data_IF_898859728107
#
_entry.id   IF_898859728107
#
_cell.length_a   1.000
_cell.length_b   1.000
_cell.length_c   1.000
_cell.angle_alpha   90.00
_cell.angle_beta   90.00
_cell.angle_gamma   90.00
#
_symmetry.space_group_name_H-M   'P 1'
#
loop_
_entity.id
_entity.type
_entity.pdbx_description
1 polymer ?
#
# COMPACT_ATOMS: atom_id res chain seq x y z
N UNK A 1 -15.83 -2.96 1.69
CA UNK A 1 -15.93 -3.97 1.56
C UNK A 1 -14.35 -4.33 2.42
N UNK A 2 -14.15 -6.07 2.70
CA UNK A 2 -13.14 -6.26 3.31
C UNK A 2 -11.97 -5.70 2.98
N UNK A 3 -11.36 -6.02 1.43
CA UNK A 3 -10.40 -5.12 0.78
C UNK A 3 -10.56 -3.77 0.89
N UNK A 4 -11.15 -3.28 1.27
CA UNK A 4 -11.34 -1.71 0.97
C UNK A 4 -10.91 -1.17 3.11
N UNK A 5 -11.60 -2.24 3.63
CA UNK A 5 -11.08 -1.82 5.19
C UNK A 5 -9.55 -2.24 5.25
N UNK A 6 -9.18 -3.07 4.62
CA UNK A 6 -7.72 -3.94 4.89
C UNK A 6 -6.46 -2.88 4.05
N UNK A 7 -7.24 -2.38 2.93
CA UNK A 7 -6.33 -1.26 2.06
C UNK A 7 -6.25 0.10 2.77
N UNK A 8 -7.56 0.44 3.56
CA UNK A 8 -7.48 1.55 4.30
C UNK A 8 -6.31 1.82 5.27
N UNK A 9 -6.45 0.71 6.42
CA UNK A 9 -5.34 -0.05 7.16
C UNK A 9 -4.10 -0.10 6.79
N UNK A 10 -3.55 -0.36 5.63
CA UNK A 10 -2.70 -0.33 4.94
C UNK A 10 -1.78 1.16 4.97
N UNK A 11 -3.19 2.23 4.26
CA UNK A 11 -2.26 3.62 3.86
C UNK A 11 -1.95 4.12 5.11
N UNK A 12 -3.12 3.90 6.44
CA UNK A 12 -3.00 4.41 7.14
C UNK A 12 -1.13 4.10 8.40
N UNK A 13 -1.17 2.71 7.66
CA UNK A 13 0.22 2.15 8.47
C UNK A 13 1.36 2.97 7.25
N UNK A 14 1.11 3.00 6.24
CA UNK A 14 2.24 3.66 5.14
C UNK A 14 2.22 5.41 5.46
N UNK A 15 1.09 5.88 6.11
CA UNK A 15 1.30 7.24 6.92
C UNK A 15 1.74 7.69 7.34
N UNK A 16 2.56 6.95 8.40
CA UNK A 16 3.33 6.88 9.75
C UNK A 16 4.52 5.66 9.52
N UNK A 17 5.14 5.08 10.54
CA UNK A 17 6.28 4.32 10.70
C UNK A 17 5.91 2.67 11.41
N UNK A 18 4.71 2.49 10.75
CA UNK A 18 4.34 1.22 10.98
C UNK A 18 4.61 0.04 9.93
N UNK A 19 4.63 -1.03 10.79
CA UNK A 19 5.15 -1.93 9.62
C UNK A 19 3.86 -2.54 9.04
N UNK A 20 4.16 -2.12 7.60
CA UNK A 20 3.15 -2.24 6.08
C UNK A 20 3.00 -3.33 6.03
N UNK A 21 3.74 -4.59 6.67
CA UNK A 21 3.80 -6.28 5.87
C UNK A 21 2.32 -6.59 7.01
N UNK A 22 2.28 -6.40 8.07
CA UNK A 22 0.91 -6.99 8.55
C UNK A 22 -0.54 -6.58 7.72
N UNK A 23 -0.78 -5.06 7.57
CA UNK A 23 -1.90 -4.93 7.26
C UNK A 23 -1.45 -5.33 5.44
N UNK A 24 -0.27 -5.62 4.94
CA UNK A 24 -0.66 -5.91 3.38
C UNK A 24 -1.28 -7.54 3.48
N UNK A 25 -0.53 -8.57 4.64
CA UNK A 25 -1.13 -9.92 5.01
C UNK A 25 -2.41 -9.88 4.32
N UNK A 26 -2.68 -8.78 5.35
CA UNK A 26 -4.41 -8.75 5.71
C UNK A 26 -5.38 -8.18 4.75
N UNK A 27 -4.79 -7.39 3.57
CA UNK A 27 -5.64 -7.20 2.53
C UNK A 27 -5.06 -8.29 1.70
N UNK A 28 -3.96 -9.16 1.12
CA UNK A 28 -4.05 -10.23 0.64
C UNK A 28 -5.31 -11.75 0.82
N UNK A 29 -5.15 -11.48 2.62
CA UNK A 29 -5.93 -12.26 2.67
C UNK A 29 -7.37 -11.97 2.52
N UNK A 30 -7.83 -10.91 2.15
CA UNK A 30 -9.26 -10.23 2.16
C UNK A 30 -9.56 -10.72 0.53
N UNK A 31 -8.17 -10.82 -0.50
CA UNK A 31 -8.33 -11.31 -1.69
C UNK A 31 -8.13 -9.89 -2.87
N UNK A 32 -7.55 -9.04 -2.00
CA UNK A 32 -7.00 -7.63 -1.96
C UNK A 32 -5.87 -8.07 -4.04
N UNK A 33 -5.98 -7.50 -5.21
CA UNK A 33 -4.64 -7.68 -6.03
C UNK A 33 -3.56 -7.06 -5.64
N UNK A 34 -2.71 -7.46 -5.96
CA UNK A 34 -0.98 -6.46 -6.14
C UNK A 34 -1.09 -5.35 -6.57
N UNK A 35 -2.12 -5.18 -7.55
CA UNK A 35 -1.95 -3.84 -8.23
C UNK A 35 -3.17 -2.88 -7.37
N UNK A 36 -3.99 -3.19 -6.36
CA UNK A 36 -4.40 -2.03 -5.45
C UNK A 36 -3.92 -2.12 -4.18
N UNK A 37 -3.31 -2.91 -3.57
CA UNK A 37 -1.96 -3.03 -3.11
C UNK A 37 -0.85 -1.83 -3.24
N UNK A 38 -0.19 -2.30 -4.68
CA UNK A 38 0.76 -0.84 -5.29
C UNK A 38 0.04 0.61 -5.44
N UNK A 39 -1.15 0.57 -5.31
CA UNK A 39 -1.80 1.46 -6.06
C UNK A 39 -2.11 2.26 -4.45
N UNK A 40 -2.29 1.65 -3.38
CA UNK A 40 -2.65 2.49 -2.28
C UNK A 40 -1.45 2.81 -1.74
N UNK A 41 -0.46 2.15 -2.01
CA UNK A 41 0.91 2.52 -1.45
C UNK A 41 1.86 3.79 -2.07
N UNK A 42 1.37 3.86 -3.28
CA UNK A 42 1.42 4.73 -4.18
C UNK A 42 0.79 6.05 -4.03
N UNK A 43 -0.13 5.97 -3.23
CA UNK A 43 -1.18 7.32 -3.02
C UNK A 43 -0.59 8.03 -2.15
N UNK A 44 0.04 7.21 -0.48
CA UNK A 44 0.90 7.68 0.00
C UNK A 44 2.52 8.23 -0.31
N UNK A 45 3.24 7.45 -0.71
CA UNK A 45 4.78 7.38 -1.02
C UNK A 45 4.95 8.19 -2.51
N UNK A 46 3.76 8.25 -3.76
CA UNK A 46 4.31 8.74 -4.56
C UNK A 46 4.93 7.57 -5.66
N UNK A 47 5.26 7.57 -6.48
CA UNK A 47 6.01 6.69 -7.66
C UNK A 47 7.82 7.32 -7.50
N UNK A 48 8.39 6.58 -7.51
CA UNK A 48 9.99 7.00 -7.92
C UNK A 48 10.18 7.24 -8.98
N UNK A 49 11.05 8.73 -9.26
CA UNK A 49 11.53 9.29 -10.49
C UNK A 49 12.47 9.00 -10.33
N UNK A 50 13.11 8.53 -11.68
CA UNK A 50 14.50 8.57 -11.43
C UNK A 50 15.58 9.91 -11.60
N UNK A 51 16.32 9.83 -11.24
CA UNK A 51 16.96 11.08 -11.19
C UNK A 51 17.91 11.14 -12.58
N UNK A 52 17.67 11.55 -13.70
CA UNK A 52 18.16 11.92 -15.04
C UNK A 52 19.55 11.52 -15.03
N UNK A 53 20.06 10.36 -15.36
CA UNK A 53 21.28 9.90 -15.53
C UNK A 53 21.48 10.67 -17.22
N UNK A 54 22.02 12.29 -16.70
CA UNK A 54 23.21 12.49 -17.99
C UNK A 54 24.98 12.50 -17.71
#
# INVERSE_FOLDING_TARGET
>A
TAVDSALTALKKAAEGEDNVLYPMKDALRARATVGEVCNALREIWGTYVPSDAY
#
